data_IF_270705187049
#
_entry.id   IF_270705187049
#
_cell.length_a   1.000
_cell.length_b   1.000
_cell.length_c   1.000
_cell.angle_alpha   90.00
_cell.angle_beta   90.00
_cell.angle_gamma   90.00
#
_symmetry.space_group_name_H-M   'P 1'
#
loop_
_entity.id
_entity.type
_entity.pdbx_description
1 polymer ?
#
# COMPACT_ATOMS: atom_id res chain seq x y z
N UNK A 1 1.17 19.38 -14.96
CA UNK A 1 0.52 17.70 -15.24
C UNK A 1 -0.90 17.53 -15.65
N UNK A 2 -1.18 17.35 -17.37
CA UNK A 2 -2.53 17.33 -17.31
C UNK A 2 -2.95 16.05 -16.76
N UNK A 3 -3.84 15.82 -16.45
CA UNK A 3 -4.14 14.53 -15.50
C UNK A 3 -5.52 14.09 -16.76
N UNK A 4 -5.18 13.26 -17.25
CA UNK A 4 -6.22 12.21 -18.26
C UNK A 4 -7.48 12.20 -17.55
N UNK A 5 -8.38 12.27 -17.67
CA UNK A 5 -9.41 11.49 -17.23
C UNK A 5 -9.70 10.12 -17.84
N UNK A 6 -9.68 9.09 -16.83
CA UNK A 6 -9.35 7.83 -16.97
C UNK A 6 -9.93 7.17 -16.16
N UNK A 7 -11.53 6.85 -16.33
CA UNK A 7 -12.61 6.53 -15.31
C UNK A 7 -12.63 5.14 -15.21
N UNK A 8 -12.67 4.11 -16.56
CA UNK A 8 -12.13 2.75 -16.55
C UNK A 8 -11.48 2.26 -15.85
N UNK A 9 -10.41 2.77 -16.52
CA UNK A 9 -8.89 2.55 -15.89
C UNK A 9 -8.63 2.08 -13.98
N UNK A 10 -9.27 3.61 -13.58
CA UNK A 10 -9.33 3.81 -12.21
C UNK A 10 -10.10 2.76 -11.67
N UNK A 11 -11.45 2.88 -12.14
CA UNK A 11 -11.84 1.48 -11.74
C UNK A 11 -11.58 0.47 -11.40
N UNK A 12 -11.23 0.14 -12.80
CA UNK A 12 -10.51 -0.98 -12.43
C UNK A 12 -9.46 -1.55 -11.23
N UNK A 13 -8.71 -0.58 -11.28
CA UNK A 13 -7.43 -0.43 -10.49
C UNK A 13 -7.72 -0.58 -8.89
N UNK A 14 -8.88 0.52 -8.46
CA UNK A 14 -9.66 0.77 -7.49
C UNK A 14 -10.35 -1.02 -7.24
N UNK A 15 -11.04 -1.90 -7.90
CA UNK A 15 -11.57 -3.04 -7.99
C UNK A 15 -10.46 -3.87 -7.62
N UNK A 16 -9.25 -3.83 -8.04
CA UNK A 16 -7.89 -5.16 -7.67
C UNK A 16 -7.37 -4.62 -6.28
N UNK A 17 -7.67 -3.07 -5.96
CA UNK A 17 -6.96 -3.02 -4.60
C UNK A 17 -8.32 -3.39 -3.88
N UNK A 18 -9.48 -3.05 -3.79
CA UNK A 18 -10.11 -4.11 -3.21
C UNK A 18 -10.53 -5.46 -3.14
N UNK A 19 -10.18 -5.83 -4.09
CA UNK A 19 -10.22 -7.44 -4.09
C UNK A 19 -8.91 -7.80 -3.32
N UNK A 20 -8.23 -6.88 -3.37
CA UNK A 20 -6.94 -7.46 -2.98
C UNK A 20 -6.70 -7.33 -0.79
N UNK A 21 -7.56 -6.18 -0.73
CA UNK A 21 -7.59 -5.63 0.55
C UNK A 21 -8.99 -7.21 1.52
N UNK A 22 -9.68 -7.45 0.46
CA UNK A 22 -10.75 -8.63 0.73
C UNK A 22 -10.37 -9.57 0.95
N UNK A 23 -9.80 -10.13 0.10
CA UNK A 23 -8.55 -11.49 0.11
C UNK A 23 -7.77 -11.73 1.72
N UNK A 24 -7.05 -10.70 1.69
CA UNK A 24 -6.38 -10.47 2.98
C UNK A 24 -7.17 -10.89 3.88
N UNK A 25 -8.12 -10.11 4.25
CA UNK A 25 -9.09 -10.31 5.75
C UNK A 25 -9.78 -11.19 5.39
N UNK A 26 -10.79 -11.87 4.52
CA UNK A 26 -10.87 -12.97 4.44
C UNK A 26 -9.90 -14.19 4.58
N UNK A 27 -9.29 -14.31 4.10
CA UNK A 27 -8.23 -15.51 3.99
C UNK A 27 -7.32 -15.56 5.56
N UNK A 28 -6.51 -14.29 5.69
CA UNK A 28 -5.90 -13.99 6.93
C UNK A 28 -6.88 -13.62 8.50
N UNK A 29 -7.72 -13.18 7.80
CA UNK A 29 -8.46 -12.06 9.03
C UNK A 29 -7.35 -10.92 9.48
N UNK A 30 -6.84 -10.08 8.79
CA UNK A 30 -5.68 -9.44 8.90
C UNK A 30 -6.63 -7.90 7.81
N UNK A 31 -6.11 -7.15 8.47
CA UNK A 31 -6.89 -5.58 7.78
C UNK A 31 -5.19 -5.28 6.47
N UNK A 32 -5.41 -4.68 5.63
CA UNK A 32 -4.21 -4.33 4.96
C UNK A 32 -3.87 -2.82 5.66
N UNK A 33 -2.96 -2.50 5.93
CA UNK A 33 -2.01 -1.51 6.33
C UNK A 33 -0.55 -1.29 6.04
N UNK A 34 -0.09 -1.07 5.08
CA UNK A 34 1.55 -0.66 4.99
C UNK A 34 2.35 -0.40 5.88
N UNK A 35 1.96 0.44 7.13
CA UNK A 35 2.40 0.94 7.83
C UNK A 35 2.73 -0.33 8.63
N UNK A 36 1.87 -0.91 9.48
CA UNK A 36 1.77 -2.26 10.06
C UNK A 36 2.69 -3.40 9.65
N UNK A 37 2.58 -3.26 8.20
CA UNK A 37 2.99 -4.60 7.72
C UNK A 37 4.37 -4.11 7.55
N UNK A 38 5.11 -3.06 7.21
CA UNK A 38 6.23 -3.08 7.26
C UNK A 38 7.01 -2.64 8.42
N UNK A 39 6.45 -2.04 9.72
CA UNK A 39 7.19 -1.83 10.76
C UNK A 39 6.90 -3.30 11.48
N UNK A 40 5.85 -4.44 11.26
CA UNK A 40 6.07 -5.73 12.02
C UNK A 40 7.58 -6.32 10.77
N UNK A 41 7.79 -6.06 10.06
CA UNK A 41 8.71 -6.76 9.42
C UNK A 41 10.18 -6.45 9.78
N UNK A 42 10.41 -5.38 10.39
CA UNK A 42 11.31 -4.37 10.48
C UNK A 42 11.77 -4.50 11.98
N UNK A 43 10.79 -4.79 12.62
CA UNK A 43 10.86 -4.83 14.31
C UNK A 43 10.97 -6.62 14.60
N UNK A 44 10.26 -7.28 13.81
CA UNK A 44 10.50 -8.70 13.71
C UNK A 44 9.30 -9.23 15.10
N UNK A 45 8.37 -8.36 15.23
CA UNK A 45 7.51 -8.67 16.31
C UNK A 45 6.85 -10.01 16.61
N UNK A 46 6.65 -10.86 15.59
CA UNK A 46 6.58 -12.61 15.69
C UNK A 46 6.80 -13.21 14.26
N UNK A 47 7.16 -14.45 14.57
CA UNK A 47 7.86 -15.44 13.64
C UNK A 47 6.70 -15.92 12.30
N UNK A 48 5.44 -15.84 13.43
CA UNK A 48 4.60 -16.32 12.87
C UNK A 48 3.73 -15.52 11.71
N UNK A 49 3.75 -14.27 11.83
CA UNK A 49 3.34 -12.63 10.73
C UNK A 49 4.25 -12.70 10.35
N UNK A 50 5.83 -13.17 10.39
CA UNK A 50 6.66 -12.40 9.32
C UNK A 50 6.31 -12.70 8.01
N UNK A 51 5.78 -14.07 8.11
CA UNK A 51 5.69 -15.09 6.64
C UNK A 51 4.76 -14.14 5.53
N UNK A 52 3.23 -13.65 6.14
CA UNK A 52 2.68 -13.78 5.66
C UNK A 52 3.07 -11.61 5.13
N UNK A 53 3.25 -10.90 6.41
CA UNK A 53 4.23 -9.71 5.66
C UNK A 53 5.34 -9.80 4.88
N UNK A 54 6.16 -10.56 4.85
CA UNK A 54 7.20 -10.70 4.09
C UNK A 54 6.66 -10.77 2.73
N UNK A 55 5.36 -12.10 2.40
CA UNK A 55 5.07 -12.13 0.98
C UNK A 55 4.00 -11.43 0.71
N UNK A 56 3.54 -9.99 1.10
CA UNK A 56 2.85 -9.09 0.95
C UNK A 56 4.24 -7.69 0.07
N UNK A 57 4.91 -7.58 1.06
CA UNK A 57 6.34 -6.45 0.47
C UNK A 57 6.70 -7.70 -0.35
N UNK A 58 6.94 -8.15 -0.38
CA UNK A 58 7.58 -9.37 -1.97
C UNK A 58 6.92 -8.96 -2.80
N UNK A 59 5.83 -9.39 -2.82
CA UNK A 59 4.57 -8.87 -4.22
C UNK A 59 4.52 -7.86 -4.26
N UNK A 60 4.82 -6.34 -3.50
CA UNK A 60 4.90 -5.07 -4.14
C UNK A 60 5.86 -4.70 -4.58
N UNK A 61 6.96 -5.23 -4.49
CA UNK A 61 8.34 -4.82 -5.32
C UNK A 61 7.96 -6.08 -6.14
N UNK A 62 7.80 -6.81 -6.54
CA UNK A 62 7.83 -8.12 -7.69
C UNK A 62 6.78 -7.60 -8.68
N UNK A 63 5.42 -6.59 -8.44
CA UNK A 63 4.67 -6.02 -9.36
C UNK A 63 5.08 -5.67 -10.66
N UNK A 64 6.22 -4.78 -10.36
CA UNK A 64 6.65 -3.69 -11.35
C UNK A 64 6.95 -4.73 -12.65
N UNK A 65 7.93 -5.81 -11.76
CA UNK A 65 8.65 -6.87 -12.49
C UNK A 65 7.65 -7.36 -13.56
N UNK A 66 6.75 -8.63 -13.31
CA UNK A 66 5.55 -9.17 -13.43
C UNK A 66 4.97 -8.09 -14.74
N UNK A 67 4.81 -7.13 -14.64
CA UNK A 67 4.09 -6.09 -15.56
C UNK A 67 5.42 -5.91 -17.21
N UNK A 68 6.39 -5.71 -16.35
CA UNK A 68 7.74 -5.72 -17.52
C UNK A 68 7.51 -7.00 -18.16
N UNK A 69 7.33 -8.21 -17.45
CA UNK A 69 7.45 -9.57 -17.76
C UNK A 69 6.31 -9.68 -19.06
N UNK A 70 5.08 -9.31 -19.03
CA UNK A 70 3.34 -9.32 -19.48
C UNK A 70 3.55 -8.81 -20.80
N UNK A 71 4.28 -7.25 -20.50
CA UNK A 71 3.57 -5.99 -21.27
C UNK A 71 5.03 -5.49 -22.30
N UNK A 72 6.19 -6.21 -21.79
CA UNK A 72 7.66 -4.99 -22.37
C UNK A 72 7.95 -4.51 -21.69
N UNK A 73 7.49 -3.52 -21.45
CA UNK A 73 7.47 -2.14 -20.74
C UNK A 73 7.62 -2.08 -19.38
N UNK A 74 8.43 -1.31 -18.79
CA UNK A 74 8.93 -0.79 -17.54
C UNK A 74 7.50 0.14 -17.10
N UNK A 75 6.98 0.46 -15.84
CA UNK A 75 5.46 1.42 -15.55
C UNK A 75 6.45 2.77 -15.60
N UNK A 76 6.19 3.79 -16.51
CA UNK A 76 6.92 5.04 -16.45
C UNK A 76 6.57 5.94 -14.95
N UNK A 77 7.65 5.95 -14.74
CA UNK A 77 8.15 6.68 -13.20
C UNK A 77 8.72 7.88 -13.75
N UNK A 78 7.82 8.41 -13.06
CA UNK A 78 8.23 10.15 -13.50
C UNK A 78 8.05 10.61 -12.00
N UNK A 79 9.13 11.28 -11.37
CA UNK A 79 9.52 11.46 -10.03
C UNK A 79 10.01 13.23 -9.94
N UNK A 80 9.15 14.02 -9.95
CA UNK A 80 10.24 15.50 -10.28
C UNK A 80 10.37 15.67 -9.21
N UNK A 81 11.07 14.77 -8.12
CA UNK A 81 11.93 15.16 -6.80
C UNK A 81 13.30 15.21 -6.19
N UNK A 82 13.95 15.64 -5.50
CA UNK A 82 14.89 15.76 -5.55
C UNK A 82 15.32 14.17 -4.47
N UNK A 83 16.55 12.77 -4.46
CA UNK A 83 16.24 12.07 -3.44
C UNK A 83 16.14 12.26 -1.81
N UNK A 84 16.71 13.25 -1.59
CA UNK A 84 16.68 14.04 -0.85
C UNK A 84 15.44 13.97 -0.01
N UNK A 85 14.90 14.50 -0.88
CA UNK A 85 13.25 15.03 -0.69
C UNK A 85 12.36 13.71 -0.36
N UNK A 86 12.93 12.89 -1.29
CA UNK A 86 11.96 11.64 -1.33
C UNK A 86 12.01 10.94 -0.09
N UNK A 87 13.24 11.45 0.48
CA UNK A 87 14.07 10.48 2.22
C UNK A 87 13.05 11.34 3.35
N UNK A 88 13.26 12.39 3.29
CA UNK A 88 12.47 13.44 4.23
C UNK A 88 11.46 13.60 4.13
N UNK A 89 10.55 13.31 3.17
CA UNK A 89 8.79 12.72 2.74
C UNK A 89 8.78 11.60 3.23
N UNK A 90 9.69 10.64 3.01
CA UNK A 90 9.34 9.10 3.64
C UNK A 90 9.69 9.13 5.76
N UNK A 91 9.82 9.85 6.00
CA UNK A 91 10.66 9.93 7.26
C UNK A 91 8.76 10.79 7.59
N UNK A 92 8.60 11.96 7.47
CA UNK A 92 7.35 12.97 7.69
C UNK A 92 6.51 11.57 7.91
N UNK A 93 6.06 10.97 6.52
CA UNK A 93 5.06 10.24 6.28
C UNK A 93 4.71 9.37 7.07
N UNK A 94 6.03 8.44 7.23
CA UNK A 94 6.28 7.12 8.47
C UNK A 94 5.81 7.80 9.78
N UNK A 95 5.99 8.76 10.22
CA UNK A 95 5.87 9.41 11.80
C UNK A 95 4.23 9.62 11.77
N UNK A 96 4.40 10.59 10.73
CA UNK A 96 2.87 11.04 10.45
C UNK A 96 2.17 9.84 10.56
N UNK A 97 2.02 8.40 10.24
CA UNK A 97 1.66 7.44 10.16
C UNK A 97 1.43 6.60 11.32
N UNK A 98 2.32 6.28 11.86
CA UNK A 98 2.76 6.18 13.23
C UNK A 98 2.07 7.10 14.34
N UNK A 99 2.22 7.75 14.43
CA UNK A 99 1.08 8.46 15.42
C UNK A 99 -0.53 8.75 15.17
N UNK A 100 -0.92 8.33 13.65
CA UNK A 100 -2.08 8.24 12.89
C UNK A 100 -2.54 6.82 13.50
N UNK A 101 -1.65 6.13 13.88
CA UNK A 101 -1.69 4.52 14.10
C UNK A 101 -2.24 4.01 12.89
N UNK A 102 -2.58 4.68 11.50
CA UNK A 102 -2.55 4.63 10.43
C UNK A 102 -2.18 4.73 9.38
N UNK A 103 -2.31 4.27 8.04
CA UNK A 103 -1.88 4.89 6.84
C UNK A 103 -3.07 4.80 5.68
N UNK A 104 -2.85 5.50 4.11
CA UNK A 104 -3.42 5.56 3.27
C UNK A 104 -4.40 4.44 3.00
N UNK A 105 -3.46 3.02 3.02
CA UNK A 105 -4.44 1.69 3.23
C UNK A 105 -5.31 1.14 4.29
N UNK A 106 -4.46 1.49 5.39
CA UNK A 106 -4.99 1.22 6.67
C UNK A 106 -6.97 1.87 6.70
N UNK A 107 -6.90 3.15 6.91
CA UNK A 107 -7.54 4.43 7.38
C UNK A 107 -8.48 4.29 6.18
N UNK A 108 -8.19 5.05 4.58
CA UNK A 108 -8.75 4.79 3.77
C UNK A 108 -9.60 3.81 2.57
N UNK A 109 -8.60 2.92 2.31
CA UNK A 109 -9.07 1.67 1.48
C UNK A 109 -10.15 0.83 3.06
N UNK A 110 -8.92 0.46 3.69
CA UNK A 110 -9.97 -0.61 4.44
C UNK A 110 -11.18 0.66 5.92
N UNK A 111 -10.74 1.22 6.39
CA UNK A 111 -10.64 1.89 7.67
C UNK A 111 -12.27 2.98 7.75
N UNK A 112 -12.81 3.55 6.23
CA UNK A 112 -13.28 4.08 5.54
C UNK A 112 -14.85 3.09 5.25
N UNK A 113 -14.03 2.48 4.43
CA UNK A 113 -15.42 1.13 4.15
C UNK A 113 -16.01 0.17 5.22
N UNK A 114 -14.94 0.42 6.23
CA UNK A 114 -15.48 -0.52 7.70
C UNK A 114 -16.39 0.47 8.55
N UNK A 115 -16.49 2.00 7.51
CA UNK A 115 -17.54 2.84 8.55
C UNK A 115 -16.78 3.05 9.85
N UNK A 116 -15.19 2.99 10.02
CA UNK A 116 -14.52 3.40 11.05
C UNK A 116 -14.94 5.52 11.29
N UNK A 117 -15.18 5.53 12.59
CA UNK A 117 -14.65 6.72 13.06
C UNK A 117 -13.18 7.60 12.87
N UNK A 118 -12.58 7.15 13.61
CA UNK A 118 -10.93 7.04 13.90
C UNK A 118 -10.76 7.57 11.94
N UNK A 119 -11.21 6.56 10.99
CA UNK A 119 -10.12 6.74 10.37
C UNK A 119 -11.07 7.80 8.88
N UNK A 120 -12.23 8.49 9.74
CA UNK A 120 -13.12 9.55 8.73
C UNK A 120 -12.35 11.55 9.08
N UNK A 121 -11.42 11.16 9.83
CA UNK A 121 -10.64 12.04 10.81
C UNK A 121 -9.25 12.16 10.14
#
# INVERSE_FOLDING_TARGET
>A
METLFTPFASLGGGMLIGLGAVLLMFGLGRILGATGIMSGLVFAESSSEFSWRAAMVVGMILAPGLIFLMTGAMPELDVPVSPLMIVIGGVIVGFGASLGSGCTSGHGVCGLSRLSVRSIV
#
